data_IF_781239158238
#
_entry.id   IF_781239158238
#
_cell.length_a   1.000
_cell.length_b   1.000
_cell.length_c   1.000
_cell.angle_alpha   90.00
_cell.angle_beta   90.00
_cell.angle_gamma   90.00
#
_symmetry.space_group_name_H-M   'P 1'
#
loop_
_entity.id
_entity.type
_entity.pdbx_description
1 polymer ?
#
# COMPACT_ATOMS: atom_id res chain seq x y z
N UNK A 1 -5.08 -4.29 -10.93
CA UNK A 1 -4.55 -4.55 -9.71
C UNK A 1 -4.77 -5.84 -9.11
N UNK A 2 -6.43 -6.68 -8.81
CA UNK A 2 -6.04 -7.89 -8.77
C UNK A 2 -5.81 -8.68 -9.57
N UNK A 3 -5.47 -8.77 -10.99
CA UNK A 3 -4.79 -9.45 -11.35
C UNK A 3 -3.32 -9.93 -11.51
N UNK A 4 -2.68 -8.75 -10.74
CA UNK A 4 -1.16 -8.72 -10.28
C UNK A 4 -1.11 -9.55 -9.11
N UNK A 5 -2.42 -9.29 -7.80
CA UNK A 5 -1.73 -9.86 -6.67
C UNK A 5 -1.94 -11.12 -7.21
N UNK A 6 -2.96 -11.84 -8.15
CA UNK A 6 -2.68 -13.27 -8.24
C UNK A 6 -1.67 -13.77 -8.93
N UNK A 7 -1.49 -12.75 -9.93
CA UNK A 7 -0.25 -13.45 -10.48
C UNK A 7 1.35 -13.32 -10.15
N UNK A 8 1.44 -12.49 -9.03
CA UNK A 8 2.25 -12.69 -8.09
C UNK A 8 2.26 -14.05 -7.13
N UNK A 9 1.13 -14.59 -6.91
CA UNK A 9 1.17 -15.76 -6.11
C UNK A 9 0.84 -16.83 -6.18
N UNK A 10 0.63 -16.57 -7.91
CA UNK A 10 0.61 -18.10 -8.40
C UNK A 10 2.22 -18.54 -8.91
N UNK A 11 3.16 -16.88 -8.31
CA UNK A 11 4.78 -17.49 -8.60
C UNK A 11 5.77 -17.43 -7.17
N UNK A 12 4.75 -18.03 -5.60
CA UNK A 12 4.91 -17.94 -4.91
C UNK A 12 5.28 -16.87 -3.88
N UNK A 13 4.62 -15.56 -4.51
CA UNK A 13 5.26 -14.49 -3.86
C UNK A 13 4.53 -14.58 -2.46
N UNK A 14 4.41 -13.72 -1.59
CA UNK A 14 3.67 -13.09 0.04
C UNK A 14 3.22 -11.90 -0.51
N UNK A 15 2.25 -11.54 -0.83
CA UNK A 15 1.51 -10.41 -0.86
C UNK A 15 1.31 -9.69 0.18
N UNK A 16 1.47 -8.25 0.61
CA UNK A 16 0.87 -7.57 2.12
C UNK A 16 0.63 -6.16 1.26
N UNK A 17 -0.51 -5.80 2.23
CA UNK A 17 -0.62 -4.49 2.19
C UNK A 17 -0.02 -3.77 3.56
N UNK A 18 0.34 -2.69 2.77
CA UNK A 18 0.97 -1.51 3.75
C UNK A 18 0.24 -0.16 3.58
N UNK A 19 -0.45 0.33 4.70
CA UNK A 19 -1.70 1.23 4.55
C UNK A 19 -1.46 2.02 5.80
N UNK A 20 -1.64 3.56 5.22
CA UNK A 20 -1.86 4.36 6.61
C UNK A 20 -3.26 4.92 7.04
N UNK A 21 -3.93 3.73 6.21
CA UNK A 21 -5.41 3.14 6.99
C UNK A 21 -5.78 2.27 8.27
N UNK A 22 -6.48 2.73 8.88
CA UNK A 22 -6.63 2.05 10.04
C UNK A 22 -6.80 0.11 9.93
N UNK A 23 -5.72 -0.38 10.57
CA UNK A 23 -5.70 -2.21 10.45
C UNK A 23 -7.12 -2.71 10.51
N UNK A 24 -7.61 -2.43 11.37
CA UNK A 24 -8.55 -3.37 12.15
C UNK A 24 -9.58 -2.51 11.43
N UNK A 25 -9.68 -1.52 10.11
CA UNK A 25 -10.85 -1.20 9.32
C UNK A 25 -11.10 -2.25 8.04
N UNK A 26 -9.44 -2.60 7.78
CA UNK A 26 -9.07 -3.39 5.98
C UNK A 26 -8.93 -4.51 6.31
N UNK A 27 -8.68 -5.16 7.71
CA UNK A 27 -8.64 -6.75 8.07
C UNK A 27 -9.80 -7.57 7.73
N UNK A 28 -10.98 -7.02 8.07
CA UNK A 28 -12.54 -7.82 7.91
C UNK A 28 -12.83 -7.59 6.49
N UNK A 29 -12.51 -6.93 5.66
CA UNK A 29 -12.63 -7.67 4.16
C UNK A 29 -11.51 -7.66 3.07
N UNK A 30 -10.20 -7.18 3.47
CA UNK A 30 -9.32 -8.19 2.77
C UNK A 30 -8.86 -9.43 2.22
N UNK A 31 -9.18 -10.39 3.20
CA UNK A 31 -9.28 -11.51 2.53
C UNK A 31 -10.50 -11.93 1.49
N UNK A 32 -11.53 -11.57 1.25
CA UNK A 32 -12.44 -12.14 0.78
C UNK A 32 -12.31 -11.04 -1.12
N UNK A 33 -11.62 -9.47 -0.75
CA UNK A 33 -11.66 -8.82 -1.98
C UNK A 33 -10.33 -8.65 -2.70
N UNK A 34 -8.54 -9.31 -1.86
CA UNK A 34 -7.39 -9.34 -2.26
C UNK A 34 -7.07 -10.65 -1.93
N UNK A 35 -7.62 -11.60 -1.45
CA UNK A 35 -6.60 -12.95 -1.37
C UNK A 35 -5.96 -12.60 -0.55
N UNK A 36 -5.72 -11.20 0.66
CA UNK A 36 -4.32 -11.31 1.22
C UNK A 36 -5.08 -11.32 2.98
N UNK A 37 -4.30 -12.67 3.62
CA UNK A 37 -5.02 -13.24 4.60
C UNK A 37 -4.63 -11.87 6.08
N UNK A 38 -5.63 -11.47 7.19
CA UNK A 38 -5.36 -10.34 7.80
C UNK A 38 -3.89 -10.57 8.94
N UNK A 39 -3.40 -11.37 8.62
CA UNK A 39 -1.72 -11.46 9.38
C UNK A 39 -0.99 -10.69 8.10
N UNK A 40 -0.95 -10.46 7.10
CA UNK A 40 -0.29 -9.76 5.85
C UNK A 40 -0.77 -8.50 5.75
N UNK A 41 -1.56 -7.94 6.69
CA UNK A 41 -1.76 -6.48 6.74
C UNK A 41 -1.17 -5.71 7.68
N UNK A 42 -0.70 -4.28 7.23
CA UNK A 42 0.06 -3.59 8.14
C UNK A 42 -0.60 -2.08 7.59
N UNK A 43 -1.28 -1.76 8.98
CA UNK A 43 -2.33 -0.52 8.96
C UNK A 43 -1.96 0.38 10.30
N UNK A 44 -2.55 1.27 10.42
CA UNK A 44 -2.59 2.58 11.49
C UNK A 44 -3.32 1.75 12.41
N UNK A 45 -2.57 1.92 13.57
CA UNK A 45 -2.93 0.93 15.23
C UNK A 45 -3.56 2.45 16.01
N UNK A 46 -4.64 1.88 16.79
CA UNK A 46 -5.04 2.37 18.11
C UNK A 46 -4.81 1.87 19.01
N UNK A 47 -4.39 2.60 20.26
CA UNK A 47 -4.03 1.30 20.99
C UNK A 47 -5.38 0.90 21.96
N UNK A 48 -5.04 -0.46 22.75
CA UNK A 48 -6.03 -1.44 22.45
C UNK A 48 -5.56 -1.92 24.37
N UNK A 49 -6.51 -2.00 25.10
CA UNK A 49 -6.65 -2.52 26.87
C UNK A 49 -7.08 -4.23 26.21
N UNK A 50 -6.09 -4.83 26.97
CA UNK A 50 -6.96 -6.39 27.12
C UNK A 50 -7.46 -6.48 28.40
N UNK A 51 -8.93 -7.33 28.24
CA UNK A 51 -9.47 -7.94 29.25
C UNK A 51 -9.48 -9.50 29.52
N UNK A 52 -9.49 -9.95 30.57
CA UNK A 52 -9.63 -11.53 30.62
C UNK A 52 -10.30 -11.83 29.87
N UNK A 53 -10.29 -13.20 29.60
CA UNK A 53 -11.24 -14.19 28.78
C UNK A 53 -11.50 -13.47 27.43
N UNK A 54 -10.04 -12.58 26.77
CA UNK A 54 -10.43 -12.65 25.37
C UNK A 54 -11.09 -11.25 24.53
N UNK A 55 -11.01 -10.39 25.24
CA UNK A 55 -12.26 -9.03 24.99
C UNK A 55 -10.56 -7.99 24.57
N UNK A 56 -10.79 -7.45 23.62
CA UNK A 56 -10.00 -5.94 23.52
C UNK A 56 -10.45 -5.19 23.41
N UNK A 57 -10.52 -3.99 23.99
CA UNK A 57 -11.31 -2.39 24.17
C UNK A 57 -10.07 -1.51 23.58
N UNK A 58 -10.53 -0.58 22.65
CA UNK A 58 -10.26 0.12 22.09
C UNK A 58 -9.96 2.01 22.76
N UNK A 59 -8.96 2.00 23.15
CA UNK A 59 -8.59 3.29 23.55
C UNK A 59 -8.54 4.41 23.16
N UNK A 60 -8.55 5.44 23.88
CA UNK A 60 -7.87 6.73 23.23
C UNK A 60 -6.52 7.16 23.33
N UNK A 61 -6.36 6.70 22.07
CA UNK A 61 -4.52 6.69 21.51
C UNK A 61 -4.58 6.07 20.41
N UNK A 62 -3.18 6.71 19.78
CA UNK A 62 -2.49 6.63 18.27
C UNK A 62 -1.67 5.81 18.37
N UNK A 63 -1.58 4.24 18.59
CA UNK A 63 -0.93 3.57 18.62
C UNK A 63 0.47 3.87 17.79
N UNK A 64 0.31 3.77 16.33
CA UNK A 64 1.07 3.99 15.07
C UNK A 64 0.13 4.61 14.11
N UNK A 65 0.91 5.24 13.55
CA UNK A 65 0.71 6.17 12.13
C UNK A 65 0.91 5.52 11.29
N UNK A 66 0.86 4.29 10.27
CA UNK A 66 1.68 3.89 9.41
C UNK A 66 1.63 4.18 7.85
N UNK A 67 2.40 5.97 8.02
CA UNK A 67 2.60 6.79 6.61
C UNK A 67 4.19 6.77 6.73
N UNK A 68 4.57 7.24 5.06
CA UNK A 68 5.46 7.93 5.07
C UNK A 68 6.72 6.90 5.70
N UNK A 69 7.56 7.46 6.42
CA UNK A 69 8.92 7.11 6.75
C UNK A 69 8.04 6.02 7.89
N UNK A 70 7.38 5.66 8.17
CA UNK A 70 6.66 4.57 9.07
C UNK A 70 6.40 3.19 8.28
N UNK A 71 6.18 3.84 7.26
CA UNK A 71 5.91 2.30 6.40
C UNK A 71 7.06 1.26 6.30
N UNK A 72 8.07 1.49 6.07
CA UNK A 72 9.59 1.02 5.87
C UNK A 72 9.84 0.46 7.52
N UNK A 73 9.77 0.98 8.89
CA UNK A 73 9.73 0.73 9.88
C UNK A 73 8.66 -0.35 9.97
N UNK A 74 7.41 -0.22 9.74
CA UNK A 74 6.51 -1.56 9.94
C UNK A 74 6.92 -2.56 9.35
N UNK A 75 7.22 -2.67 8.08
CA UNK A 75 7.84 -3.61 7.02
C UNK A 75 8.67 -4.20 8.37
N UNK A 76 9.81 -3.28 8.26
CA UNK A 76 11.10 -4.04 8.54
C UNK A 76 10.59 -4.47 10.60
N UNK A 77 9.30 -4.52 10.66
CA UNK A 77 8.94 -4.78 12.12
C UNK A 77 7.96 -6.04 12.06
N UNK A 78 7.68 -6.33 11.26
CA UNK A 78 6.51 -7.27 10.69
C UNK A 78 6.95 -8.35 10.04
N UNK A 79 7.57 -7.78 9.16
CA UNK A 79 8.38 -8.86 7.28
C UNK A 79 9.63 -9.08 7.87
N UNK A 80 10.61 -7.87 8.69
CA UNK A 80 11.68 -8.55 9.21
C UNK A 80 12.85 -8.68 7.57
N UNK A 81 12.21 -8.03 6.15
CA UNK A 81 12.97 -7.80 5.33
C UNK A 81 12.64 -7.08 4.71
N UNK A 82 13.51 -6.33 3.77
CA UNK A 82 12.67 -5.48 2.53
C UNK A 82 11.82 -6.40 1.85
N UNK A 83 11.12 -5.33 0.85
CA UNK A 83 10.49 -6.46 -0.37
C UNK A 83 11.11 -6.11 -1.33
N UNK A 84 10.63 -7.07 -2.41
CA UNK A 84 11.57 -6.98 -3.72
C UNK A 84 11.09 -6.49 -4.78
N UNK A 85 9.33 -6.18 -4.12
CA UNK A 85 8.09 -5.28 -5.41
C UNK A 85 7.65 -4.15 -4.08
N UNK A 86 7.30 -3.23 -4.95
CA UNK A 86 6.50 -2.66 -4.10
C UNK A 86 5.59 -1.73 -5.04
N UNK A 87 4.23 -1.37 -4.67
CA UNK A 87 3.55 -0.61 -5.90
C UNK A 87 3.31 0.84 -4.42
N UNK A 88 2.77 1.59 -5.21
CA UNK A 88 2.06 2.73 -3.89
C UNK A 88 1.73 3.68 -5.35
N UNK A 89 0.85 5.03 -4.80
CA UNK A 89 0.13 5.79 -5.82
C UNK A 89 0.31 7.13 -5.09
N UNK A 90 1.17 7.57 -3.90
CA UNK A 90 1.31 9.08 -3.37
C UNK A 90 2.35 8.79 -2.71
N UNK A 91 2.80 10.23 -2.30
CA UNK A 91 4.14 10.47 -1.81
C UNK A 91 4.10 10.22 -0.17
N UNK A 92 3.31 9.78 0.23
CA UNK A 92 3.23 8.62 1.34
C UNK A 92 3.80 7.39 1.44
N UNK A 93 4.27 7.34 0.38
CA UNK A 93 4.39 5.82 -0.02
C UNK A 93 6.10 5.71 -0.58
N UNK A 94 6.63 7.16 -1.42
CA UNK A 94 7.86 7.09 -1.22
C UNK A 94 8.97 6.38 -0.27
N UNK A 95 9.18 6.39 0.73
CA UNK A 95 10.09 5.95 1.88
C UNK A 95 9.59 4.47 1.64
N UNK A 96 9.05 3.98 1.22
CA UNK A 96 8.47 2.31 1.05
C UNK A 96 9.23 2.13 0.24
N UNK A 97 8.80 2.88 -1.45
CA UNK A 97 9.27 1.85 -2.59
C UNK A 97 11.11 2.56 -2.38
N UNK A 98 11.82 3.47 -1.95
CA UNK A 98 12.60 4.16 -1.50
C UNK A 98 13.55 2.51 -0.86
N UNK A 99 12.76 2.20 0.31
CA UNK A 99 13.18 1.31 0.94
C UNK A 99 13.04 -0.15 0.14
N UNK A 100 12.52 -0.52 -0.40
CA UNK A 100 12.15 -1.78 -1.29
C UNK A 100 13.18 -1.68 -2.22
N UNK A 101 13.39 -0.52 -3.01
CA UNK A 101 14.10 -0.62 -4.52
C UNK A 101 15.68 -0.21 -3.94
N UNK A 102 15.69 0.32 -2.36
CA UNK A 102 17.74 0.29 -2.51
C UNK A 102 18.55 -0.81 -2.09
N UNK A 103 18.21 -1.90 -2.19
CA UNK A 103 18.78 -2.79 -1.86
C UNK A 103 19.47 -3.39 -3.04
N UNK A 104 20.75 -4.43 -3.07
CA UNK A 104 20.87 -5.61 -4.39
C UNK A 104 19.87 -6.21 -5.10
N UNK A 105 20.62 -6.43 -6.05
CA UNK A 105 19.69 -7.52 -7.27
C UNK A 105 18.17 -7.15 -7.64
N UNK A 106 17.69 -7.69 -8.77
CA UNK A 106 16.40 -7.54 -9.28
C UNK A 106 15.32 -6.59 -8.02
N UNK A 107 15.12 -5.51 -8.54
CA UNK A 107 13.55 -4.80 -7.66
C UNK A 107 13.01 -4.07 -8.33
N UNK A 108 11.95 -3.82 -7.74
CA UNK A 108 10.60 -3.37 -9.02
C UNK A 108 9.84 -2.29 -8.03
N UNK A 109 10.03 -0.80 -8.32
CA UNK A 109 9.12 -0.14 -7.53
C UNK A 109 8.33 0.48 -8.39
N UNK A 110 6.69 0.48 -8.03
CA UNK A 110 5.80 0.87 -9.07
C UNK A 110 4.90 1.98 -8.44
N UNK A 111 4.65 3.28 -9.01
CA UNK A 111 3.87 4.05 -9.29
C UNK A 111 2.71 3.49 -9.96
N UNK A 112 1.42 4.06 -9.46
CA UNK A 112 0.10 3.80 -10.14
C UNK A 112 -0.40 5.51 -9.94
N UNK A 113 -0.44 5.75 -11.56
CA UNK A 113 -0.74 7.21 -11.62
C UNK A 113 -2.01 7.45 -11.81
N UNK A 114 -3.05 7.66 -11.49
CA UNK A 114 -4.18 7.98 -11.29
C UNK A 114 -4.76 9.05 -12.25
N UNK A 115 -4.75 8.93 -13.79
CA UNK A 115 -4.92 9.92 -14.99
C UNK A 115 -6.35 9.52 -15.40
N UNK A 116 -6.64 8.95 -14.93
CA UNK A 116 -8.72 7.98 -15.39
C UNK A 116 -9.36 9.07 -14.89
N UNK A 117 -9.02 9.70 -14.27
CA UNK A 117 -9.72 11.10 -13.98
C UNK A 117 -9.90 12.03 -15.02
N UNK A 118 -11.57 11.71 -15.29
CA UNK A 118 -12.03 13.11 -15.92
C UNK A 118 -12.33 13.67 -15.00
N UNK A 119 -13.65 15.27 -14.92
CA UNK A 119 -13.56 16.45 -14.16
C UNK A 119 -13.71 15.90 -12.51
N UNK A 120 -13.73 14.88 -12.21
CA UNK A 120 -14.00 14.44 -10.60
C UNK A 120 -12.74 13.23 -10.41
N UNK A 121 -12.12 13.29 -10.83
CA UNK A 121 -10.92 12.20 -10.29
C UNK A 121 -9.34 11.94 -10.54
N UNK A 122 -8.74 12.90 -10.98
CA UNK A 122 -7.42 13.76 -10.89
C UNK A 122 -7.29 13.81 -9.25
N UNK A 123 -6.57 12.89 -8.93
CA UNK A 123 -5.90 13.22 -7.49
C UNK A 123 -5.06 14.60 -7.82
N UNK A 124 -5.89 15.87 -7.47
CA UNK A 124 -4.94 17.18 -8.29
C UNK A 124 -3.65 17.31 -7.22
N UNK A 125 -2.56 17.71 -7.48
CA UNK A 125 -1.33 18.36 -7.15
C UNK A 125 -1.87 19.22 -5.49
N UNK A 126 -3.02 19.42 -5.22
CA UNK A 126 -3.36 20.33 -4.31
C UNK A 126 -4.38 19.40 -3.09
N UNK A 127 -4.54 17.69 -3.69
CA UNK A 127 -5.42 17.17 -3.01
C UNK A 127 -4.68 16.91 -1.51
N UNK A 128 -5.66 17.22 -0.51
CA UNK A 128 -5.49 16.90 0.49
C UNK A 128 -4.99 15.47 1.18
N UNK A 129 -5.52 14.19 0.24
CA UNK A 129 -5.44 13.12 0.33
C UNK A 129 -5.27 12.14 -0.84
N UNK A 130 -3.59 11.54 -0.83
CA UNK A 130 -2.98 10.82 -1.87
C UNK A 130 -2.25 12.05 -2.71
N UNK A 131 -1.58 13.16 -2.40
CA UNK A 131 -0.99 13.76 -3.27
C UNK A 131 0.72 12.79 -3.75
N UNK A 132 0.58 13.32 -4.89
CA UNK A 132 1.81 12.67 -5.62
C UNK A 132 2.43 13.67 -6.51
N UNK A 133 3.53 14.19 -5.87
CA UNK A 133 4.62 15.10 -6.40
C UNK A 133 5.63 14.53 -6.34
N UNK A 134 6.66 14.66 -5.49
CA UNK A 134 7.94 13.84 -4.54
C UNK A 134 8.43 12.41 -5.88
N UNK A 135 7.51 12.03 -5.53
CA UNK A 135 7.34 10.53 -6.06
C UNK A 135 7.24 10.44 -7.59
N UNK A 136 6.48 11.22 -8.02
CA UNK A 136 6.90 11.35 -9.35
C UNK A 136 7.90 11.80 -10.38
N UNK A 137 8.15 12.98 -9.67
CA UNK A 137 9.36 14.19 -10.04
C UNK A 137 10.52 12.59 -9.97
N UNK A 138 10.63 12.00 -9.50
CA UNK A 138 12.04 11.10 -8.10
C UNK A 138 11.43 9.80 -8.83
N UNK A 139 10.74 9.29 -10.03
CA UNK A 139 10.12 8.22 -10.67
C UNK A 139 11.21 7.58 -11.25
N UNK A 140 11.71 8.09 -12.50
CA UNK A 140 12.68 8.14 -13.65
C UNK A 140 14.17 7.92 -12.88
N UNK A 141 14.49 8.94 -12.50
CA UNK A 141 15.82 8.88 -11.39
C UNK A 141 15.56 7.73 -10.60
N UNK A 142 15.10 7.06 -10.09
CA UNK A 142 14.63 5.66 -9.07
C UNK A 142 14.77 4.29 -10.00
N UNK A 143 14.47 4.35 -11.50
CA UNK A 143 13.82 3.65 -11.73
C UNK A 143 12.45 3.09 -11.85
N UNK A 144 11.38 3.60 -11.04
CA UNK A 144 10.28 3.28 -9.94
C UNK A 144 9.45 3.04 -11.73
N UNK A 145 8.65 2.28 -12.07
CA UNK A 145 8.10 1.82 -13.33
C UNK A 145 6.76 3.23 -12.92
N UNK A 146 6.26 3.89 -13.48
CA UNK A 146 4.93 4.60 -13.34
C UNK A 146 3.85 4.18 -14.27
N UNK A 147 2.77 3.68 -13.79
CA UNK A 147 1.56 3.18 -14.52
C UNK A 147 0.58 4.22 -14.93
N UNK A 148 -0.39 4.40 -16.19
CA UNK A 148 -0.93 5.35 -16.30
C UNK A 148 -1.88 4.95 -16.30
N UNK A 149 -2.93 5.01 -15.27
CA UNK A 149 -4.08 4.01 -15.39
C UNK A 149 -4.97 4.45 -16.36
N UNK A 150 -5.12 5.84 -17.26
CA UNK A 150 -5.66 5.79 -18.74
C UNK A 150 -5.54 4.62 -19.87
N UNK A 151 -4.49 5.15 -19.84
CA UNK A 151 -3.59 4.35 -21.08
C UNK A 151 -3.42 2.53 -20.64
N UNK A 152 -2.98 2.22 -19.85
CA UNK A 152 -2.34 0.92 -19.34
C UNK A 152 -3.32 -0.11 -18.86
N UNK A 153 -4.69 0.22 -18.41
CA UNK A 153 -5.33 -0.49 -17.78
C UNK A 153 -6.72 -0.60 -18.64
N UNK A 154 -6.95 -1.86 -19.26
CA UNK A 154 -8.27 -2.15 -20.42
C UNK A 154 -9.51 -1.68 -19.35
N UNK A 155 -9.51 -2.41 -17.62
CA UNK A 155 -10.60 -2.24 -16.64
C UNK A 155 -10.06 -1.37 -15.82
N UNK A 156 -11.15 -0.44 -15.15
CA UNK A 156 -10.50 -0.43 -13.53
C UNK A 156 -10.87 -0.94 -12.45
N UNK A 157 -12.44 -0.82 -12.79
CA UNK A 157 -13.21 -1.83 -11.92
C UNK A 157 -14.08 -3.47 -12.26
N UNK A 158 -13.65 -3.95 -11.51
CA UNK A 158 -14.59 -5.23 -12.09
C UNK A 158 -15.89 -5.23 -11.88
N UNK A 159 -16.35 -5.66 -13.14
CA UNK A 159 -18.03 -5.70 -13.60
C UNK A 159 -18.30 -6.29 -12.80
N UNK A 160 -20.21 -6.10 -12.23
CA UNK A 160 -20.95 -6.46 -10.81
C UNK A 160 -21.27 -8.00 -11.81
N UNK A 161 -21.22 -8.56 -10.95
CA UNK A 161 -21.56 -10.36 -11.48
C UNK A 161 -23.06 -9.77 -12.38
#
# INVERSE_FOLDING_TARGET
>A
MIEVLDYLRDDDFLTWIISGGGVDFMRPRVDGTYDIPPSQVIGSQIDLAYEEGGIFHRQAGLHANNDKAIKPMGILRQIGRPPVIAFGNSDGDFQMLDYATSGPGRRLGVIIHHTDGGSHGSLRPQSPVGRLDRALDEAERRGWLLVDMRSDWAQVFRSAP
#
